data_IF_940357757784
#
_entry.id   IF_940357757784
#
_cell.length_a   1.000
_cell.length_b   1.000
_cell.length_c   1.000
_cell.angle_alpha   90.00
_cell.angle_beta   90.00
_cell.angle_gamma   90.00
#
_symmetry.space_group_name_H-M   'P 1'
#
loop_
_entity.id
_entity.type
_entity.pdbx_description
1 polymer ?
#
# COMPACT_ATOMS: atom_id res chain seq x y z
N UNK A 1 5.10 22.28 -7.47
CA UNK A 1 4.40 22.56 -8.68
C UNK A 1 3.92 23.55 -8.30
N UNK A 2 3.39 24.85 -8.48
CA UNK A 2 2.21 25.68 -8.12
C UNK A 2 1.59 25.66 -9.48
N UNK A 3 0.09 25.52 -8.94
CA UNK A 3 -1.22 26.15 -9.00
C UNK A 3 -0.90 27.36 -10.29
N UNK A 4 -1.53 27.51 -11.63
CA UNK A 4 -1.72 28.69 -12.12
C UNK A 4 -2.72 29.14 -11.76
N UNK A 5 -2.98 31.00 -11.94
CA UNK A 5 -4.24 31.88 -11.62
C UNK A 5 -5.15 30.70 -12.50
N UNK A 6 -6.14 30.75 -11.47
CA UNK A 6 -7.34 30.32 -12.47
C UNK A 6 -7.87 28.45 -12.74
N UNK A 7 -7.11 27.71 -12.68
CA UNK A 7 -6.99 26.92 -13.41
C UNK A 7 -7.92 25.72 -12.35
N UNK A 8 -8.53 24.86 -12.50
CA UNK A 8 -9.81 24.12 -11.71
C UNK A 8 -8.39 22.99 -11.14
N UNK A 9 -8.77 22.50 -10.09
CA UNK A 9 -8.22 21.50 -8.87
C UNK A 9 -7.62 20.04 -9.59
N UNK A 10 -8.76 19.79 -10.51
CA UNK A 10 -8.69 18.55 -11.40
C UNK A 10 -7.69 18.55 -12.24
N UNK A 11 -7.81 19.95 -13.10
CA UNK A 11 -6.56 19.89 -14.24
C UNK A 11 -5.13 19.80 -13.53
N UNK A 12 -5.24 20.70 -12.46
CA UNK A 12 -3.53 20.95 -11.91
C UNK A 12 -3.34 19.45 -11.20
N UNK A 13 -4.27 18.25 -10.67
CA UNK A 13 -3.43 17.47 -10.48
C UNK A 13 -3.79 16.03 -11.68
N UNK A 14 -3.83 16.47 -12.64
CA UNK A 14 -4.03 15.91 -13.69
C UNK A 14 -2.72 15.73 -14.78
N UNK A 15 -2.29 17.02 -14.90
CA UNK A 15 -0.76 17.87 -15.80
C UNK A 15 0.26 17.14 -14.19
N UNK A 16 -0.12 17.10 -13.38
CA UNK A 16 0.86 16.48 -12.08
C UNK A 16 0.72 14.77 -12.15
N UNK A 17 -0.17 14.50 -12.28
CA UNK A 17 -0.05 12.99 -12.84
C UNK A 17 0.97 12.50 -14.28
N UNK A 18 0.62 13.10 -14.70
CA UNK A 18 1.06 12.89 -16.58
C UNK A 18 2.62 13.28 -16.14
N UNK A 19 2.90 14.38 -15.16
CA UNK A 19 4.26 14.44 -15.43
C UNK A 19 5.26 13.67 -14.31
N UNK A 20 4.65 12.74 -13.20
CA UNK A 20 4.85 12.12 -12.61
C UNK A 20 4.84 10.23 -13.45
N UNK A 21 4.19 10.39 -13.86
CA UNK A 21 4.10 9.18 -15.09
C UNK A 21 5.08 9.15 -15.81
N UNK A 22 5.95 10.43 -16.37
CA UNK A 22 6.89 10.59 -17.12
C UNK A 22 8.66 10.10 -15.93
N UNK A 23 8.77 10.96 -15.14
CA UNK A 23 9.49 10.71 -14.29
C UNK A 23 9.34 9.11 -13.64
N UNK A 24 8.16 8.54 -13.11
CA UNK A 24 8.28 7.21 -12.74
C UNK A 24 9.07 6.62 -14.20
N UNK A 25 8.58 6.86 -15.05
CA UNK A 25 9.27 5.70 -15.94
C UNK A 25 10.44 6.02 -16.20
N UNK A 26 11.33 6.86 -15.99
CA UNK A 26 12.49 7.56 -16.46
C UNK A 26 13.36 6.53 -15.24
N UNK A 27 12.59 7.09 -13.84
CA UNK A 27 13.32 6.56 -12.64
C UNK A 27 13.61 4.67 -12.88
N UNK A 28 12.33 4.22 -13.23
CA UNK A 28 12.10 2.72 -13.03
C UNK A 28 13.15 2.10 -14.22
N UNK A 29 13.31 2.91 -15.40
CA UNK A 29 13.98 2.38 -16.46
C UNK A 29 15.93 2.68 -16.03
N UNK A 30 15.89 3.60 -15.22
CA UNK A 30 17.24 4.04 -14.69
C UNK A 30 17.62 2.78 -13.59
N UNK A 31 16.64 2.46 -12.55
CA UNK A 31 16.87 1.61 -11.69
C UNK A 31 16.93 -0.05 -12.60
N UNK A 32 16.27 -0.18 -13.34
CA UNK A 32 16.25 -1.84 -14.32
C UNK A 32 17.90 -1.52 -14.76
N UNK A 33 18.15 -0.70 -15.56
CA UNK A 33 19.73 -0.19 -15.92
C UNK A 33 20.26 -0.83 -14.65
N UNK A 34 20.47 -0.21 -13.88
CA UNK A 34 21.51 0.09 -12.70
C UNK A 34 21.51 -1.24 -12.07
N UNK A 35 20.28 -2.37 -11.85
CA UNK A 35 20.30 -3.44 -11.63
C UNK A 35 20.75 -4.30 -12.49
N UNK A 36 20.30 -4.03 -13.60
CA UNK A 36 21.12 -4.97 -14.69
C UNK A 36 22.68 -5.03 -14.62
N UNK A 37 23.46 -3.90 -15.03
CA UNK A 37 24.39 -3.33 -14.49
C UNK A 37 25.05 -4.39 -13.27
N UNK A 38 24.55 -4.37 -12.17
CA UNK A 38 24.68 -5.05 -11.29
C UNK A 38 24.88 -6.52 -10.89
N UNK A 39 23.95 -7.03 -11.66
CA UNK A 39 23.66 -8.07 -11.84
C UNK A 39 24.48 -8.86 -12.88
N UNK A 40 25.20 -8.25 -13.64
CA UNK A 40 26.54 -8.38 -14.65
C UNK A 40 27.65 -8.21 -14.03
N UNK A 41 27.96 -7.67 -13.37
CA UNK A 41 29.52 -7.04 -12.61
C UNK A 41 29.78 -7.87 -10.58
N UNK A 42 28.31 -8.23 -10.28
CA UNK A 42 28.48 -8.97 -8.88
C UNK A 42 29.03 -10.10 -9.03
N UNK A 43 29.27 -10.89 -8.24
CA UNK A 43 29.75 -11.86 -7.91
C UNK A 43 28.93 -12.21 -6.46
N UNK A 44 28.77 -11.89 -6.08
CA UNK A 44 27.73 -11.75 -4.64
C UNK A 44 25.99 -11.71 -4.53
N UNK A 45 25.45 -12.42 -4.44
CA UNK A 45 23.87 -12.46 -4.47
C UNK A 45 23.34 -11.51 -3.72
N UNK A 46 23.94 -11.44 -2.13
CA UNK A 46 23.42 -10.68 -1.61
C UNK A 46 23.38 -9.11 -2.07
N UNK A 47 24.62 -8.73 -2.85
CA UNK A 47 24.59 -7.58 -2.64
C UNK A 47 23.83 -6.76 -4.13
N UNK A 48 22.71 -7.78 -5.18
CA UNK A 48 22.24 -7.86 -5.98
C UNK A 48 20.93 -7.17 -5.15
N UNK A 49 20.29 -8.11 -4.34
CA UNK A 49 19.17 -8.51 -3.73
C UNK A 49 18.76 -6.61 -3.02
N UNK A 50 20.22 -6.49 -2.45
CA UNK A 50 20.27 -5.09 -1.77
C UNK A 50 19.98 -3.98 -2.74
N UNK A 51 20.68 -3.67 -3.88
CA UNK A 51 20.87 -2.99 -4.51
C UNK A 51 19.55 -2.94 -5.32
N UNK A 52 18.71 -4.01 -5.39
CA UNK A 52 17.77 -3.61 -6.29
C UNK A 52 16.64 -3.20 -5.32
N UNK A 53 16.32 -3.63 -4.28
CA UNK A 53 15.53 -3.18 -2.94
C UNK A 53 15.64 -1.63 -2.89
N UNK A 54 17.30 -1.02 -2.76
CA UNK A 54 17.42 0.45 -2.52
C UNK A 54 16.86 0.97 -3.59
N UNK A 55 17.24 0.79 -5.30
CA UNK A 55 16.58 1.31 -6.05
C UNK A 55 15.27 1.37 -6.15
N UNK A 56 14.40 0.40 -5.83
CA UNK A 56 13.22 0.20 -6.38
C UNK A 56 12.50 1.34 -4.83
N UNK A 57 13.18 1.38 -3.52
CA UNK A 57 12.83 2.14 -2.74
C UNK A 57 12.90 3.89 -2.60
N UNK A 58 13.84 3.92 -3.17
CA UNK A 58 14.94 5.39 -4.10
C UNK A 58 13.57 5.53 -5.00
N UNK A 59 13.01 5.35 -5.56
CA UNK A 59 12.03 5.41 -6.91
C UNK A 59 10.71 5.62 -6.27
N UNK A 60 10.31 4.90 -5.38
CA UNK A 60 9.07 4.83 -4.73
C UNK A 60 9.47 6.66 -3.69
N UNK A 61 10.49 6.37 -3.48
CA UNK A 61 10.68 7.64 -2.02
C UNK A 61 10.25 9.49 -3.46
N UNK A 62 11.33 9.20 -4.15
CA UNK A 62 11.17 9.93 -5.41
C UNK A 62 9.67 10.70 -5.81
N UNK A 63 8.90 9.51 -6.07
CA UNK A 63 7.81 9.89 -6.76
C UNK A 63 6.72 10.43 -5.57
N UNK A 64 7.17 9.83 -4.26
CA UNK A 64 6.08 9.69 -2.79
C UNK A 64 6.51 11.41 -2.73
N UNK A 65 7.41 11.77 -2.84
CA UNK A 65 7.70 13.44 -2.22
C UNK A 65 7.01 14.25 -3.70
N UNK A 66 7.46 14.21 -4.18
CA UNK A 66 6.37 14.38 -5.39
C UNK A 66 5.32 14.87 -5.36
N UNK A 67 4.48 13.64 -5.22
CA UNK A 67 3.16 13.06 -4.80
C UNK A 67 2.57 14.29 -3.54
N UNK A 68 3.18 13.90 -2.80
CA UNK A 68 3.12 14.36 -1.44
C UNK A 68 3.12 16.06 -1.70
N UNK A 69 4.24 16.67 -1.64
CA UNK A 69 4.13 18.46 -2.40
C UNK A 69 3.09 18.57 -3.13
N UNK A 70 2.47 17.79 -4.25
CA UNK A 70 1.77 18.21 -4.67
C UNK A 70 0.09 17.72 -4.10
N UNK A 71 -0.03 17.51 -3.46
CA UNK A 71 -1.43 16.85 -2.82
C UNK A 71 -1.40 17.46 -0.94
N UNK A 72 -0.12 17.65 -0.87
CA UNK A 72 -0.34 17.87 0.83
C UNK A 72 -1.29 18.51 1.24
N UNK A 73 -1.75 19.67 0.27
CA UNK A 73 -2.62 21.19 0.87
C UNK A 73 -4.01 20.39 0.52
N UNK A 74 -4.42 19.13 -0.11
CA UNK A 74 -5.56 19.05 -0.20
C UNK A 74 -6.23 17.46 0.50
N UNK A 75 -5.62 17.44 1.41
CA UNK A 75 -6.11 16.34 2.98
C UNK A 75 -6.83 16.95 3.60
N UNK A 76 -7.35 15.81 4.36
CA UNK A 76 -8.54 16.61 5.25
C UNK A 76 -8.18 16.69 6.90
N UNK A 77 -6.90 16.02 6.77
CA UNK A 77 -6.06 16.21 8.04
C UNK A 77 -4.81 16.67 7.13
N UNK A 78 -4.61 18.27 7.41
CA UNK A 78 -3.07 19.08 6.71
C UNK A 78 -1.65 18.72 7.13
N UNK A 79 -1.16 18.76 6.33
CA UNK A 79 0.70 18.17 6.93
C UNK A 79 1.22 18.78 7.55
N UNK A 80 1.40 19.86 7.76
CA UNK A 80 1.87 20.76 9.05
C UNK A 80 1.19 20.19 10.61
N UNK A 81 -0.11 19.58 10.83
CA UNK A 81 -0.27 18.84 11.75
C UNK A 81 0.14 17.30 10.92
N UNK A 82 0.42 16.54 10.27
CA UNK A 82 1.21 15.21 10.77
C UNK A 82 2.68 15.56 10.66
N UNK A 83 3.04 16.20 10.39
CA UNK A 83 4.50 17.02 10.30
C UNK A 83 4.79 17.18 12.50
N UNK A 84 4.12 17.48 12.68
CA UNK A 84 4.04 18.23 14.10
C UNK A 84 3.69 17.13 15.20
N UNK A 85 2.62 15.73 14.47
CA UNK A 85 2.46 14.75 15.13
C UNK A 85 3.92 14.31 15.04
N UNK A 86 4.55 13.51 13.87
CA UNK A 86 5.58 12.74 13.78
C UNK A 86 6.39 13.22 14.39
N UNK A 87 6.87 14.67 14.53
CA UNK A 87 8.09 15.39 15.53
C UNK A 87 8.24 15.15 16.83
N UNK A 88 6.76 15.34 17.46
CA UNK A 88 6.04 14.74 18.45
C UNK A 88 6.67 13.44 18.97
N UNK A 89 5.87 12.55 18.10
CA UNK A 89 6.19 11.08 18.39
C UNK A 89 7.82 10.52 18.72
N UNK A 90 8.61 11.16 17.25
CA UNK A 90 10.16 11.32 17.39
C UNK A 90 11.01 11.30 18.36
N UNK A 91 10.42 12.40 19.49
CA UNK A 91 10.81 13.19 20.31
C UNK A 91 10.81 12.08 21.56
N UNK A 92 9.14 11.81 21.45
CA UNK A 92 9.13 10.54 22.49
C UNK A 92 9.75 9.62 22.51
N UNK A 93 9.77 8.85 21.38
CA UNK A 93 10.79 7.47 21.15
C UNK A 93 11.88 7.61 21.37
N UNK A 94 12.52 8.49 20.75
CA UNK A 94 14.06 9.20 21.61
C UNK A 94 14.05 9.34 22.72
N UNK A 95 12.78 10.42 23.31
CA UNK A 95 13.83 10.11 24.79
C UNK A 95 13.26 8.90 25.68
N UNK A 96 12.27 7.82 25.37
CA UNK A 96 12.10 6.80 25.78
C UNK A 96 13.73 5.99 25.86
N UNK A 97 13.88 6.05 24.47
CA UNK A 97 14.68 4.91 23.74
C UNK A 97 16.08 5.15 24.53
N UNK A 98 16.62 6.80 24.92
CA UNK A 98 17.75 7.16 25.75
C UNK A 98 17.71 6.94 26.92
N UNK A 99 16.89 7.11 27.60
CA UNK A 99 16.30 6.50 29.10
C UNK A 99 16.44 5.43 28.89
N UNK A 100 15.93 4.23 28.90
CA UNK A 100 15.94 2.84 28.94
C UNK A 100 17.81 2.92 28.68
N UNK A 101 18.42 3.33 27.84
CA UNK A 101 19.75 3.34 27.25
C UNK A 101 20.67 3.68 28.70
N UNK A 102 20.22 5.03 29.31
CA UNK A 102 20.77 5.15 30.66
C UNK A 102 20.87 4.40 31.62
N UNK A 103 19.51 4.04 31.69
CA UNK A 103 19.17 3.11 33.21
C UNK A 103 19.45 1.36 33.07
N UNK A 104 19.32 1.06 32.02
CA UNK A 104 19.80 -0.55 31.99
C UNK A 104 20.56 -1.10 30.98
N UNK A 105 21.04 0.06 30.36
CA UNK A 105 22.26 -0.80 29.63
C UNK A 105 23.62 -0.49 30.16
N UNK A 106 24.48 -1.09 30.91
CA UNK A 106 25.86 -1.19 31.68
C UNK A 106 26.71 -1.69 30.13
N UNK A 107 25.93 -2.55 29.31
CA UNK A 107 26.86 -3.01 28.14
C UNK A 107 27.22 -1.91 26.63
N UNK A 108 28.00 -2.14 25.79
CA UNK A 108 28.30 -1.08 24.67
C UNK A 108 26.84 -1.20 23.53
N UNK A 109 26.13 -0.31 23.12
CA UNK A 109 25.35 -1.06 22.70
C UNK A 109 25.50 -0.76 20.60
N UNK A 110 25.66 -1.54 19.97
CA UNK A 110 26.14 -1.46 18.65
C UNK A 110 24.68 -0.88 18.08
N UNK A 111 24.45 0.32 17.44
CA UNK A 111 22.96 0.23 17.08
C UNK A 111 23.88 0.46 15.29
N UNK A 112 23.30 -0.94 15.22
CA UNK A 112 23.92 -1.21 13.40
C UNK A 112 22.47 -0.73 12.46
N UNK A 113 23.38 0.51 12.13
CA UNK A 113 22.25 1.42 10.73
C UNK A 113 22.82 0.64 9.67
N UNK A 114 22.52 -0.12 8.37
CA UNK A 114 23.65 -0.48 7.51
C UNK A 114 24.49 0.65 6.91
N UNK A 115 25.69 0.67 6.66
CA UNK A 115 26.55 1.16 6.47
C UNK A 115 27.08 2.50 7.87
N UNK A 116 26.04 2.41 9.01
CA UNK A 116 26.93 3.43 10.14
C UNK A 116 26.91 2.55 11.39
N UNK A 117 27.59 2.26 12.31
CA UNK A 117 27.69 1.71 13.19
C UNK A 117 28.14 2.73 14.22
N UNK A 118 27.53 3.32 15.82
CA UNK A 118 27.65 4.15 16.83
C UNK A 118 28.30 2.78 17.58
N UNK A 119 29.23 2.73 18.30
CA UNK A 119 29.69 2.49 19.26
C UNK A 119 29.76 3.43 20.61
N UNK A 120 28.47 2.93 21.23
CA UNK A 120 28.42 3.72 22.36
C UNK A 120 28.97 3.23 23.62
N UNK A 121 30.06 4.16 24.11
CA UNK A 121 30.97 3.87 25.40
C UNK A 121 29.86 3.22 26.17
N UNK A 122 29.76 2.30 27.93
CA UNK A 122 29.01 2.17 28.57
C UNK A 122 29.32 3.18 29.71
N UNK A 123 30.38 4.03 29.90
CA UNK A 123 29.82 5.34 31.11
C UNK A 123 29.52 6.64 29.68
N UNK A 124 28.01 6.76 29.76
CA UNK A 124 27.19 7.70 29.14
C UNK A 124 27.23 8.64 29.87
N UNK A 125 28.08 10.23 29.89
CA UNK A 125 28.03 10.64 30.41
C UNK A 125 27.20 11.19 30.22
N UNK A 126 26.33 12.71 30.38
CA UNK A 126 25.00 13.23 30.14
C UNK A 126 24.85 13.47 28.39
N UNK A 127 26.47 14.14 27.98
CA UNK A 127 26.62 14.78 26.97
C UNK A 127 26.34 13.16 25.87
N UNK A 128 27.01 11.91 26.35
CA UNK A 128 26.89 10.62 25.12
C UNK A 128 25.39 10.18 25.22
N UNK A 129 24.41 10.40 26.32
CA UNK A 129 23.00 9.91 26.22
C UNK A 129 22.40 11.07 25.17
N UNK A 130 22.47 12.41 25.44
CA UNK A 130 21.58 13.67 24.91
C UNK A 130 22.09 13.76 23.33
N UNK A 131 23.46 13.21 22.60
CA UNK A 131 24.20 12.79 21.77
C UNK A 131 23.09 11.50 21.11
N UNK A 132 22.88 10.41 21.59
CA UNK A 132 22.81 9.33 21.29
C UNK A 132 21.01 9.78 21.19
N UNK A 133 20.12 10.44 22.72
CA UNK A 133 18.96 11.08 22.33
C UNK A 133 18.57 11.77 20.75
N UNK A 134 19.35 12.52 20.45
CA UNK A 134 19.08 13.48 19.12
C UNK A 134 19.20 12.65 18.29
N UNK A 135 20.49 11.48 18.05
CA UNK A 135 20.22 10.49 17.00
C UNK A 135 19.15 9.93 16.19
N UNK A 136 19.06 8.99 17.55
CA UNK A 136 17.67 8.39 17.78
C UNK A 136 16.05 9.19 17.73
N UNK A 137 16.23 10.30 18.17
CA UNK A 137 14.94 10.95 17.60
C UNK A 137 15.20 11.43 15.95
N UNK A 138 16.13 11.64 15.63
CA UNK A 138 16.42 12.12 14.06
C UNK A 138 16.32 10.83 13.42
N UNK A 139 16.71 9.63 13.50
CA UNK A 139 16.57 8.63 13.22
C UNK A 139 15.11 8.03 12.94
N UNK A 140 14.38 8.26 13.92
CA UNK A 140 13.02 8.09 13.96
C UNK A 140 11.93 8.63 13.37
N UNK A 141 12.84 10.22 13.20
CA UNK A 141 11.66 10.96 12.31
C UNK A 141 11.95 11.28 10.72
N UNK A 142 13.51 10.77 10.78
CA UNK A 142 13.75 10.44 9.17
C UNK A 142 13.34 9.55 8.48
N UNK A 143 13.08 7.86 9.28
CA UNK A 143 12.67 7.16 9.00
C UNK A 143 10.82 7.13 8.93
N UNK A 144 10.28 7.90 9.88
CA UNK A 144 8.93 8.10 9.26
C UNK A 144 8.61 8.79 8.36
N UNK A 145 9.38 10.11 7.74
CA UNK A 145 8.85 10.73 6.20
C UNK A 145 9.63 9.53 5.50
N UNK A 146 10.73 9.31 5.57
CA UNK A 146 10.84 8.23 4.58
C UNK A 146 9.78 7.20 4.10
N UNK A 147 9.34 6.42 5.21
CA UNK A 147 8.09 5.30 5.00
C UNK A 147 6.64 6.60 4.37
N UNK A 148 6.35 7.58 4.78
CA UNK A 148 5.44 8.64 4.65
C UNK A 148 5.71 8.55 2.99
N UNK A 149 6.70 9.51 2.33
CA UNK A 149 7.04 9.59 1.34
C UNK A 149 6.72 8.08 0.48
N UNK A 150 7.18 6.93 1.28
CA UNK A 150 7.11 5.71 -0.31
C UNK A 150 5.70 5.64 -0.22
N UNK A 151 4.46 5.53 1.33
CA UNK A 151 3.34 5.64 1.04
C UNK A 151 2.44 6.37 0.18
N UNK A 152 2.97 7.93 -0.22
CA UNK A 152 2.48 8.49 -1.28
C UNK A 152 2.59 8.46 -2.57
N UNK A 153 3.97 7.39 -2.98
CA UNK A 153 4.39 6.34 -3.89
C UNK A 153 3.61 5.49 -4.53
N UNK A 154 3.38 4.65 -3.76
CA UNK A 154 2.70 3.55 -3.95
C UNK A 154 1.67 3.72 -3.68
N UNK A 155 0.91 4.37 -3.02
CA UNK A 155 -0.56 5.03 -2.80
C UNK A 155 -1.01 5.81 -4.60
N UNK A 156 -0.13 6.65 -4.63
CA UNK A 156 -0.53 7.54 -6.05
C UNK A 156 -0.11 6.23 -7.17
N UNK A 157 0.33 5.32 -7.11
CA UNK A 157 0.55 4.14 -8.33
C UNK A 157 -0.70 3.27 -7.80
N UNK A 158 -1.31 3.26 -7.56
CA UNK A 158 -2.42 2.21 -6.80
C UNK A 158 -3.95 2.86 -7.31
N UNK A 159 -3.75 4.34 -7.23
CA UNK A 159 -4.81 5.28 -7.89
C UNK A 159 -4.84 5.49 -9.31
N UNK A 160 -3.45 5.90 -9.69
CA UNK A 160 -3.50 5.87 -10.75
C UNK A 160 -3.61 4.64 -11.56
N UNK A 161 -3.78 3.51 -11.56
CA UNK A 161 -3.92 2.12 -11.82
C UNK A 161 -5.62 2.00 -11.50
N UNK A 162 -6.02 2.30 -10.86
CA UNK A 162 -7.64 2.22 -10.25
C UNK A 162 -8.27 3.07 -11.33
N UNK A 163 -8.17 4.38 -10.92
CA UNK A 163 -8.34 5.87 -12.30
C UNK A 163 -8.44 5.17 -13.19
N UNK A 164 -7.74 4.34 -13.99
CA UNK A 164 -7.50 3.79 -15.21
C UNK A 164 -8.42 2.41 -15.30
N UNK A 165 -8.30 1.69 -14.75
CA UNK A 165 -8.84 -0.06 -15.08
C UNK A 165 -10.18 0.42 -14.53
N UNK A 166 -10.76 0.49 -13.43
CA UNK A 166 -11.80 0.51 -12.50
C UNK A 166 -14.02 1.75 -13.56
N UNK A 167 -13.32 2.19 -14.34
CA UNK A 167 -14.09 2.42 -15.19
C UNK A 167 -14.53 1.65 -16.35
N UNK A 168 -13.61 1.14 -16.46
CA UNK A 168 -13.32 -0.15 -18.06
C UNK A 168 -13.90 -1.29 -17.59
N UNK A 169 -14.18 -1.87 -16.35
CA UNK A 169 -14.29 -3.18 -15.28
C UNK A 169 -15.84 -2.64 -15.16
N UNK A 170 -16.38 -1.56 -14.68
CA UNK A 170 -17.80 -0.95 -14.52
C UNK A 170 -18.20 -0.81 -15.87
N UNK A 171 -17.64 -0.38 -17.00
CA UNK A 171 -18.18 -0.71 -18.63
C UNK A 171 -18.28 -2.24 -18.68
N UNK A 172 -17.26 -3.50 -18.51
CA UNK A 172 -17.45 -4.56 -18.86
C UNK A 172 -18.29 -5.46 -18.27
N UNK A 173 -19.02 -4.66 -17.04
CA UNK A 173 -20.21 -5.49 -16.35
C UNK A 173 -21.33 -5.17 -16.79
N UNK A 174 -21.87 -3.77 -17.41
CA UNK A 174 -22.75 -3.07 -17.78
C UNK A 174 -23.46 -3.98 -18.99
N UNK A 175 -21.88 -4.19 -19.97
CA UNK A 175 -22.29 -4.97 -21.12
C UNK A 175 -22.08 -6.22 -21.23
N UNK A 176 -22.14 -6.95 -19.88
CA UNK A 176 -22.18 -8.59 -20.10
C UNK A 176 -22.80 -9.20 -20.59
N UNK A 177 -23.43 -9.98 -21.47
CA UNK A 177 -24.21 -10.71 -21.71
C UNK A 177 -24.49 -12.75 -21.52
N UNK A 178 -23.26 -12.74 -21.11
CA UNK A 178 -23.09 -14.36 -20.37
C UNK A 178 -21.64 -14.94 -20.93
N UNK A 179 -21.66 -15.93 -21.24
CA UNK A 179 -20.68 -16.93 -22.04
C UNK A 179 -20.97 -16.25 -23.27
N UNK A 180 -19.96 -16.06 -24.65
CA UNK A 180 -19.84 -15.53 -25.75
C UNK A 180 -19.17 -14.85 -25.42
N UNK A 181 -19.36 -13.62 -23.86
CA UNK A 181 -18.29 -12.56 -23.69
C UNK A 181 -17.09 -12.99 -23.44
N UNK A 182 -15.87 -11.96 -23.73
CA UNK A 182 -14.57 -11.96 -23.73
C UNK A 182 -14.13 -12.39 -22.31
N UNK A 183 -13.35 -14.00 -22.43
CA UNK A 183 -12.90 -14.07 -21.22
C UNK A 183 -12.33 -13.32 -20.01
N UNK A 184 -12.01 -12.21 -19.87
CA UNK A 184 -11.76 -10.94 -18.90
C UNK A 184 -12.77 -10.42 -18.24
N UNK A 185 -14.23 -10.54 -19.25
CA UNK A 185 -15.21 -10.15 -18.25
C UNK A 185 -15.86 -11.28 -17.75
N UNK A 186 -16.02 -12.55 -17.95
CA UNK A 186 -15.80 -13.90 -17.26
C UNK A 186 -15.30 -13.58 -16.08
N UNK A 187 -14.21 -13.21 -16.09
CA UNK A 187 -13.21 -13.39 -14.86
C UNK A 187 -13.50 -12.16 -13.88
N UNK A 188 -14.00 -11.06 -14.61
CA UNK A 188 -14.24 -9.49 -13.75
C UNK A 188 -15.96 -10.23 -13.25
N UNK A 189 -16.66 -11.11 -13.81
CA UNK A 189 -18.14 -11.03 -13.16
C UNK A 189 -17.37 -11.90 -12.06
N UNK A 190 -16.79 -13.17 -12.22
CA UNK A 190 -16.58 -14.50 -11.23
C UNK A 190 -16.00 -13.51 -9.89
N UNK A 191 -15.17 -12.99 -10.47
CA UNK A 191 -14.03 -12.36 -8.76
C UNK A 191 -15.23 -11.24 -8.07
N UNK A 192 -16.18 -10.66 -8.79
CA UNK A 192 -17.63 -9.78 -8.32
C UNK A 192 -18.51 -10.58 -7.85
N UNK A 193 -18.73 -11.99 -7.91
CA UNK A 193 -19.36 -12.77 -7.45
C UNK A 193 -20.97 -12.21 -7.60
N UNK A 194 -21.26 -11.61 -8.72
CA UNK A 194 -22.50 -11.40 -9.04
C UNK A 194 -23.87 -12.02 -9.00
N UNK A 195 -24.49 -12.35 -8.93
CA UNK A 195 -25.60 -13.26 -8.91
C UNK A 195 -26.33 -13.31 -10.03
N UNK A 196 -26.44 -14.25 -11.23
CA UNK A 196 -27.16 -14.22 -11.87
C UNK A 196 -28.62 -13.60 -12.02
N UNK A 197 -29.14 -13.32 -11.13
CA UNK A 197 -30.38 -13.08 -11.24
C UNK A 197 -30.44 -11.40 -11.66
N UNK A 198 -29.77 -10.69 -11.28
CA UNK A 198 -29.40 -9.24 -10.99
C UNK A 198 -29.73 -9.30 -12.54
N UNK A 199 -30.13 -7.90 -13.38
CA UNK A 199 -30.12 -7.14 -14.34
C UNK A 199 -28.62 -6.53 -14.05
N UNK A 200 -27.29 -7.09 -14.89
CA UNK A 200 -26.03 -5.96 -14.92
C UNK A 200 -26.11 -4.12 -15.50
N UNK A 201 -27.38 -4.58 -16.52
CA UNK A 201 -27.11 -3.32 -17.33
C UNK A 201 -28.46 -2.45 -16.67
N UNK A 202 -28.42 -2.45 -15.20
CA UNK A 202 -28.62 -1.20 -14.29
C UNK A 202 -27.87 -0.78 -13.51
N UNK A 203 -26.44 -1.01 -13.33
CA UNK A 203 -25.51 -0.51 -12.84
C UNK A 203 -26.00 0.95 -12.68
N UNK A 204 -26.08 1.02 -11.09
CA UNK A 204 -25.91 2.78 -10.41
C UNK A 204 -24.69 2.91 -10.10
N UNK A 205 -24.10 4.20 -10.14
CA UNK A 205 -23.23 4.89 -9.29
C UNK A 205 -23.92 5.84 -8.66
N UNK A 206 -23.29 6.19 -7.37
CA UNK A 206 -23.79 6.96 -6.41
C UNK A 206 -23.03 8.59 -6.87
N UNK A 207 -23.45 9.58 -6.35
CA UNK A 207 -22.76 10.53 -6.01
C UNK A 207 -21.56 10.41 -5.62
N UNK A 208 -20.33 11.48 -6.01
CA UNK A 208 -19.51 10.77 -5.39
C UNK A 208 -19.30 12.24 -4.16
N UNK A 209 -19.22 11.23 -2.88
CA UNK A 209 -19.29 12.41 -1.76
C UNK A 209 -17.94 13.14 -1.50
N UNK A 210 -18.11 14.34 -1.72
CA UNK A 210 -17.53 15.89 -1.34
C UNK A 210 -16.68 15.70 0.53
N UNK A 211 -16.16 14.10 1.29
CA UNK A 211 -15.93 13.69 2.35
C UNK A 211 -15.33 15.01 3.15
N UNK A 212 -16.14 15.87 4.24
CA UNK A 212 -15.79 17.08 4.28
C UNK A 212 -15.12 16.17 6.00
N UNK A 213 -15.20 14.82 6.16
CA UNK A 213 -14.45 13.70 7.63
C UNK A 213 -13.93 12.89 7.00
N UNK A 214 -12.70 12.46 7.87
CA UNK A 214 -12.19 10.95 7.74
C UNK A 214 -13.39 9.88 7.88
N UNK A 215 -13.12 8.75 6.69
CA UNK A 215 -14.24 7.93 6.82
C UNK A 215 -14.06 6.52 7.51
N UNK A 216 -13.27 6.66 9.32
CA UNK A 216 -13.02 5.73 10.29
C UNK A 216 -13.63 4.43 9.75
N UNK A 217 -14.76 4.29 9.54
CA UNK A 217 -15.26 2.62 9.52
C UNK A 217 -15.09 2.32 8.36
N UNK A 218 -14.52 2.87 7.43
CA UNK A 218 -13.64 2.22 5.58
C UNK A 218 -12.38 2.14 5.93
N UNK A 219 -11.93 2.86 6.88
CA UNK A 219 -10.50 2.82 7.36
C UNK A 219 -10.08 1.68 7.46
N UNK A 220 -10.67 1.79 9.17
CA UNK A 220 -10.84 0.13 9.97
C UNK A 220 -11.07 -1.13 9.06
N UNK A 221 -12.04 -0.89 8.12
CA UNK A 221 -11.87 -2.14 7.24
C UNK A 221 -10.96 -2.64 6.25
N UNK A 222 -10.04 -1.39 6.20
CA UNK A 222 -9.24 -1.57 4.78
C UNK A 222 -8.00 -1.83 5.41
N UNK A 223 -7.73 -1.56 6.80
CA UNK A 223 -6.55 -2.06 7.58
C UNK A 223 -6.89 -2.93 7.74
N UNK A 224 -7.98 -4.02 8.69
CA UNK A 224 -8.11 -5.19 8.34
C UNK A 224 -7.85 -6.02 7.47
N UNK A 225 -8.41 -5.65 6.12
CA UNK A 225 -7.99 -6.35 4.90
C UNK A 225 -6.43 -6.16 4.68
N UNK A 226 -5.80 -5.66 5.11
CA UNK A 226 -4.57 -5.39 4.32
C UNK A 226 -3.67 -6.45 5.60
N UNK A 227 -4.01 -5.96 7.06
CA UNK A 227 -3.75 -7.16 8.03
C UNK A 227 -3.89 -8.17 7.51
N UNK A 228 -5.41 -9.14 7.06
CA UNK A 228 -5.65 -10.07 6.62
C UNK A 228 -5.28 -10.85 5.41
N UNK A 229 -4.56 -10.08 4.94
CA UNK A 229 -4.30 -10.12 3.28
C UNK A 229 -2.77 -10.59 3.91
N UNK A 230 -2.21 -9.56 4.12
CA UNK A 230 -0.12 -10.18 5.13
C UNK A 230 -0.41 -10.66 5.68
N UNK A 231 -1.48 -11.29 6.52
CA UNK A 231 -1.01 -12.32 7.55
C UNK A 231 -1.22 -13.48 6.48
N UNK A 232 -2.08 -14.08 5.80
CA UNK A 232 -2.19 -15.14 4.55
C UNK A 232 -0.62 -14.87 3.90
N UNK A 233 -0.26 -14.08 3.51
CA UNK A 233 0.81 -13.90 2.70
C UNK A 233 2.16 -14.15 3.55
N UNK A 234 2.08 -14.14 4.72
CA UNK A 234 3.02 -14.22 5.84
C UNK A 234 3.36 -15.97 5.94
N UNK A 235 1.77 -16.29 6.27
CA UNK A 235 1.76 -17.59 6.18
C UNK A 235 2.38 -18.71 5.33
N UNK A 236 1.95 -17.73 4.21
CA UNK A 236 2.35 -18.72 2.58
C UNK A 236 4.14 -18.38 2.56
N UNK A 237 4.66 -17.48 2.29
CA UNK A 237 6.09 -17.49 2.86
C UNK A 237 6.77 -18.06 3.54
N UNK A 238 6.37 -18.10 4.92
CA UNK A 238 6.57 -18.96 6.41
C UNK A 238 6.31 -20.68 6.15
N UNK A 239 5.71 -20.74 4.66
CA UNK A 239 5.47 -22.24 4.40
C UNK A 239 6.01 -22.88 3.09
N UNK A 240 6.72 -22.05 2.83
CA UNK A 240 7.34 -22.52 1.75
C UNK A 240 8.88 -22.29 2.01
N UNK A 241 9.10 -24.02 1.77
CA UNK A 241 10.81 -25.16 2.27
C UNK A 241 11.51 -24.20 1.62
N UNK A 242 11.39 -23.98 0.26
CA UNK A 242 12.24 -23.15 -0.54
C UNK A 242 12.91 -21.55 0.58
N UNK A 243 12.06 -20.62 0.62
CA UNK A 243 12.01 -19.57 1.67
C UNK A 243 12.99 -20.23 2.57
N UNK A 244 12.41 -21.24 3.86
CA UNK A 244 13.03 -21.40 5.06
C UNK A 244 14.76 -22.02 5.06
N UNK A 245 14.98 -22.83 3.80
CA UNK A 245 16.28 -23.33 4.04
C UNK A 245 17.25 -22.42 3.64
N UNK A 246 16.91 -21.69 2.43
CA UNK A 246 17.98 -20.39 1.49
C UNK A 246 17.70 -19.14 2.14
N UNK A 247 17.25 -18.73 3.08
CA UNK A 247 17.10 -16.63 3.57
C UNK A 247 17.05 -17.22 5.05
N UNK A 248 17.99 -16.49 5.46
CA UNK A 248 18.14 -15.60 6.81
C UNK A 248 16.70 -15.07 7.34
N UNK A 249 16.18 -15.17 8.69
CA UNK A 249 15.20 -14.74 9.47
C UNK A 249 14.90 -13.06 8.68
N UNK A 250 16.25 -12.50 8.72
CA UNK A 250 16.27 -10.80 8.20
C UNK A 250 15.68 -11.09 6.61
N UNK A 251 16.60 -11.31 6.15
CA UNK A 251 15.64 -11.50 4.87
C UNK A 251 14.03 -11.68 4.33
N UNK A 252 13.77 -12.49 5.28
CA UNK A 252 12.48 -13.22 5.02
C UNK A 252 11.40 -11.95 5.65
N UNK A 253 11.65 -11.39 6.59
CA UNK A 253 11.13 -10.31 7.14
C UNK A 253 11.63 -8.91 6.24
N UNK A 254 12.39 -8.63 5.13
CA UNK A 254 12.47 -7.71 4.17
C UNK A 254 12.00 -8.05 3.01
N UNK A 255 11.87 -9.19 3.09
CA UNK A 255 10.97 -9.71 1.50
C UNK A 255 9.54 -9.49 1.98
N UNK A 256 9.11 -10.10 3.13
CA UNK A 256 7.58 -9.79 3.69
C UNK A 256 7.21 -8.23 3.98
N UNK A 257 8.58 -7.41 4.39
CA UNK A 257 7.87 -5.85 3.91
C UNK A 257 8.27 -5.27 2.74
N UNK A 258 8.62 -5.57 1.78
CA UNK A 258 8.32 -5.12 0.50
C UNK A 258 7.43 -5.81 0.00
N UNK A 259 7.32 -6.98 0.15
CA UNK A 259 5.51 -7.67 0.04
C UNK A 259 4.35 -6.41 0.36
N UNK A 260 4.61 -6.00 1.42
CA UNK A 260 3.47 -5.43 2.16
C UNK A 260 3.33 -4.37 1.36
N UNK A 261 4.12 -3.57 0.64
CA UNK A 261 4.27 -2.72 -0.44
C UNK A 261 2.48 -2.92 -1.57
N UNK A 262 2.48 -4.64 -1.70
CA UNK A 262 2.14 -4.86 -2.74
C UNK A 262 0.63 -4.71 -2.24
N UNK A 263 0.63 -5.03 -0.88
CA UNK A 263 -0.92 -5.36 -0.56
C UNK A 263 -1.78 -3.78 -0.66
N UNK A 264 -1.45 -2.68 -0.40
CA UNK A 264 -2.54 -1.88 -0.71
C UNK A 264 -2.68 -1.27 -2.29
N UNK A 265 -2.31 -2.26 -3.43
CA UNK A 265 -2.37 -2.34 -5.02
C UNK A 265 -3.55 -3.29 -4.65
N UNK A 266 -3.60 -4.11 -4.13
CA UNK A 266 -4.59 -5.02 -4.37
C UNK A 266 -5.94 -4.92 -3.40
N UNK A 267 -5.84 -3.98 -2.05
CA UNK A 267 -6.87 -4.01 -1.40
C UNK A 267 -7.58 -2.77 -1.49
N UNK A 268 -6.78 -1.34 -2.03
CA UNK A 268 -7.36 -0.34 -1.98
C UNK A 268 -8.04 0.22 -3.16
N UNK A 269 -8.00 -0.36 -4.79
CA UNK A 269 -9.17 -0.52 -5.64
C UNK A 269 -10.53 -1.15 -5.09
N UNK A 270 -10.48 -2.06 -4.06
CA UNK A 270 -12.28 -2.32 -4.06
C UNK A 270 -12.76 -1.15 -3.44
N UNK A 271 -11.74 -0.49 -2.40
CA UNK A 271 -12.74 0.66 -1.43
C UNK A 271 -12.81 1.67 -2.42
N UNK A 272 -12.42 1.66 -3.50
CA UNK A 272 -12.66 2.57 -4.36
C UNK A 272 -14.07 2.55 -5.16
N UNK A 273 -14.16 0.90 -5.26
CA UNK A 273 -15.55 0.86 -5.76
C UNK A 273 -17.23 1.18 -4.23
N UNK A 274 -16.74 1.35 -3.16
CA UNK A 274 -17.31 1.57 -2.32
C UNK A 274 -17.53 3.42 -1.71
N UNK A 275 -16.67 3.69 -2.09
CA UNK A 275 -16.62 5.30 -2.36
C UNK A 275 -17.34 6.14 -3.79
N UNK A 276 -17.40 5.61 -4.89
CA UNK A 276 -18.34 5.41 -5.91
C UNK A 276 -19.77 5.04 -5.52
N UNK A 277 -20.00 3.94 -4.84
CA UNK A 277 -21.13 3.52 -4.18
C UNK A 277 -22.05 2.33 -5.40
N UNK A 278 -20.68 1.67 -6.18
CA UNK A 278 -21.08 1.17 -7.20
C UNK A 278 -22.19 -0.13 -6.66
N UNK A 279 -23.51 -0.23 -7.41
CA UNK A 279 -24.64 -0.98 -6.98
C UNK A 279 -25.01 -1.67 -8.13
N UNK A 280 -25.73 -2.93 -8.20
CA UNK A 280 -26.98 -3.44 -9.29
C UNK A 280 -28.03 -3.49 -8.44
N UNK A 281 -28.94 -2.36 -8.17
CA UNK A 281 -30.39 -2.40 -8.12
C UNK A 281 -30.89 -4.23 -7.75
N UNK A 282 -31.40 -4.84 -7.08
CA UNK A 282 -32.39 -5.78 -6.51
C UNK A 282 -33.36 -5.64 -5.99
N UNK A 283 -34.33 -7.06 -6.05
CA UNK A 283 -35.44 -7.08 -5.76
C UNK A 283 -35.69 -6.32 -4.20
N UNK A 284 -35.19 -7.13 -3.28
CA UNK A 284 -35.19 -6.75 -1.94
C UNK A 284 -34.01 -5.91 -1.39
N UNK A 285 -32.65 -6.20 -1.35
CA UNK A 285 -31.67 -5.10 -1.60
C UNK A 285 -30.79 -4.94 -2.76
N UNK A 286 -30.18 -3.52 -2.88
CA UNK A 286 -29.27 -3.63 -3.68
C UNK A 286 -28.09 -4.09 -3.90
N UNK A 287 -27.35 -5.08 -4.57
CA UNK A 287 -26.19 -5.61 -4.43
C UNK A 287 -25.04 -4.92 -4.66
N UNK A 288 -24.21 -4.47 -3.58
CA UNK A 288 -23.02 -3.90 -3.46
C UNK A 288 -21.64 -4.78 -4.30
N UNK A 289 -21.32 -4.01 -4.98
CA UNK A 289 -19.85 -4.89 -5.93
C UNK A 289 -19.13 -5.19 -4.92
N UNK A 290 -18.53 -4.29 -3.75
CA UNK A 290 -18.07 -4.42 -2.84
C UNK A 290 -18.15 -5.52 -2.09
N UNK A 291 -19.44 -6.35 -1.70
CA UNK A 291 -20.00 -7.20 -1.38
C UNK A 291 -19.50 -8.53 -1.78
N UNK A 292 -19.50 -8.33 -2.91
CA UNK A 292 -19.27 -9.56 -3.99
C UNK A 292 -17.95 -9.91 -3.78
N UNK A 293 -16.99 -8.86 -3.90
CA UNK A 293 -15.59 -9.14 -3.95
C UNK A 293 -15.11 -9.61 -3.02
N UNK A 294 -15.49 -8.83 -1.41
CA UNK A 294 -15.36 -9.14 -0.26
C UNK A 294 -15.73 -10.82 0.12
N UNK A 295 -16.98 -11.26 -0.49
CA UNK A 295 -17.19 -12.39 -0.06
C UNK A 295 -16.10 -13.73 -1.11
N UNK A 296 -15.80 -13.44 -2.64
CA UNK A 296 -14.75 -13.75 -2.85
C UNK A 296 -13.68 -14.46 -2.12
N UNK A 297 -13.27 -13.46 -1.75
CA UNK A 297 -11.99 -13.34 -1.66
C UNK A 297 -11.90 -14.07 -0.14
N UNK A 298 -12.52 -13.77 0.61
CA UNK A 298 -12.70 -14.41 1.96
C UNK A 298 -13.13 -16.30 1.55
N UNK A 299 -13.73 -17.00 0.94
CA UNK A 299 -13.54 -18.08 0.79
C UNK A 299 -12.38 -18.75 -0.02
N UNK A 300 -11.90 -17.89 -1.07
CA UNK A 300 -10.37 -18.09 -1.91
C UNK A 300 -9.62 -18.11 -0.82
N UNK A 301 -9.25 -17.42 0.15
CA UNK A 301 -8.23 -17.28 1.01
C UNK A 301 -8.41 -18.35 2.43
N UNK A 302 -9.84 -18.24 2.58
CA UNK A 302 -9.66 -19.22 4.06
C UNK A 302 -9.54 -20.31 2.92
N UNK A 303 -9.95 -21.56 1.66
CA UNK A 303 -9.52 -22.38 0.86
C UNK A 303 -7.70 -22.41 0.98
N UNK A 304 -7.55 -21.68 0.35
CA UNK A 304 -6.09 -21.51 0.29
C UNK A 304 -5.07 -21.39 1.91
N UNK A 305 -5.83 -20.49 2.69
CA UNK A 305 -4.76 -20.58 3.91
C UNK A 305 -5.16 -21.52 4.82
N UNK A 306 -6.34 -22.82 4.90
CA UNK A 306 -6.62 -23.96 5.11
C UNK A 306 -5.41 -25.12 4.12
N UNK A 307 -5.33 -25.35 3.18
CA UNK A 307 -4.65 -26.23 2.60
C UNK A 307 -3.23 -25.25 2.66
N UNK A 308 -2.70 -24.53 2.81
CA UNK A 308 -1.56 -23.87 3.53
C UNK A 308 -1.16 -24.70 5.15
N UNK A 309 -2.49 -24.25 5.92
CA UNK A 309 -2.18 -25.02 7.29
C UNK A 309 -1.87 -26.44 7.45
N UNK A 310 -2.36 -27.04 6.42
CA UNK A 310 -2.74 -28.52 6.41
C UNK A 310 -1.26 -29.19 5.97
N UNK A 311 -0.61 -28.43 4.79
CA UNK A 311 1.10 -28.64 4.77
C UNK A 311 1.78 -28.15 5.99
N UNK A 312 1.39 -27.11 6.45
CA UNK A 312 2.70 -26.84 7.95
C UNK A 312 2.51 -28.18 8.58
N UNK A 313 1.22 -28.60 8.96
CA UNK A 313 0.97 -29.34 10.34
C UNK A 313 1.71 -31.15 9.77
N UNK A 314 1.68 -30.90 8.19
CA UNK A 314 2.84 -32.20 7.93
C UNK A 314 4.30 -31.77 7.91
N UNK A 315 4.63 -30.61 7.69
CA UNK A 315 5.38 -30.56 7.64
C UNK A 315 7.00 -29.90 8.85
N UNK A 316 7.09 -31.04 10.00
CA UNK A 316 8.04 -31.16 10.69
C UNK A 316 8.32 -29.83 12.18
N UNK A 317 8.48 -30.02 13.32
CA UNK A 317 8.93 -29.55 14.72
C UNK A 317 10.38 -28.21 14.25
N UNK A 318 9.44 -27.02 14.75
CA UNK A 318 10.58 -25.62 14.64
C UNK A 318 10.73 -25.34 16.26
N UNK A 319 11.66 -25.25 16.68
CA UNK A 319 11.51 -24.31 18.15
C UNK A 319 10.79 -23.35 18.02
N UNK A 320 9.11 -23.13 18.82
CA UNK A 320 8.30 -22.03 18.47
C UNK A 320 8.88 -20.34 18.75
N UNK A 321 9.80 -20.38 19.63
CA UNK A 321 10.22 -18.91 19.95
C UNK A 321 11.07 -18.30 19.20
N UNK A 322 11.87 -18.67 18.33
CA UNK A 322 12.40 -17.68 17.45
C UNK A 322 11.27 -17.41 16.30
N UNK A 323 10.27 -17.93 15.82
CA UNK A 323 9.49 -17.94 15.07
C UNK A 323 8.44 -16.90 15.52
N UNK A 324 7.99 -17.17 16.91
CA UNK A 324 6.92 -15.81 17.55
C UNK A 324 7.68 -14.51 17.56
N UNK A 325 9.12 -14.43 17.52
CA UNK A 325 9.16 -13.09 17.74
C UNK A 325 9.70 -12.78 16.28
N UNK A 326 9.63 -13.16 15.62
CA UNK A 326 10.02 -13.03 13.82
C UNK A 326 8.36 -12.24 13.22
N UNK A 327 7.21 -12.92 13.83
CA UNK A 327 6.11 -12.98 13.06
C UNK A 327 5.93 -11.69 14.00
N UNK A 328 5.66 -11.70 15.35
CA UNK A 328 5.66 -9.91 16.03
C UNK A 328 6.10 -9.15 15.12
N UNK A 329 7.75 -8.92 15.22
CA UNK A 329 8.28 -7.97 14.19
C UNK A 329 7.87 -7.39 12.91
N UNK A 330 7.17 -8.51 12.31
CA UNK A 330 6.95 -8.42 10.94
C UNK A 330 5.38 -8.21 11.16
N UNK A 331 4.61 -8.54 12.32
CA UNK A 331 3.42 -8.03 12.33
C UNK A 331 3.50 -6.68 12.60
N UNK A 332 3.80 -5.98 13.38
CA UNK A 332 4.09 -4.70 13.82
C UNK A 332 4.26 -3.66 12.71
N UNK A 333 5.33 -4.46 12.29
CA UNK A 333 5.77 -3.61 10.63
C UNK A 333 4.70 -3.38 9.63
N UNK A 334 4.05 -4.68 9.09
CA UNK A 334 2.81 -4.68 8.52
C UNK A 334 1.64 -3.81 9.22
N UNK A 335 1.15 -3.84 10.10
CA UNK A 335 -0.09 -2.90 10.71
C UNK A 335 0.65 -1.63 10.71
N UNK A 336 1.83 -0.88 10.77
CA UNK A 336 2.05 0.15 11.15
C UNK A 336 2.19 1.08 9.21
N UNK A 337 2.69 0.03 8.24
CA UNK A 337 2.53 -0.01 6.99
C UNK A 337 1.22 0.28 6.29
N UNK A 338 0.28 -0.68 6.86
CA UNK A 338 -1.13 -0.55 6.49
C UNK A 338 -2.03 0.56 7.11
N UNK A 339 -2.12 1.09 7.98
CA UNK A 339 -2.80 1.78 8.90
C UNK A 339 -2.17 3.39 8.31
N UNK A 340 -0.40 3.60 7.82
CA UNK A 340 -0.06 4.60 7.41
C UNK A 340 -0.64 4.77 5.51
N UNK A 341 -0.37 3.81 5.02
CA UNK A 341 -0.99 3.65 3.48
C UNK A 341 -2.58 3.49 3.31
N UNK A 342 -3.08 2.93 4.14
CA UNK A 342 -4.71 3.04 4.25
C UNK A 342 -5.10 4.73 4.47
N UNK A 343 -3.94 5.03 5.39
CA UNK A 343 -4.86 6.37 6.00
C UNK A 343 -4.19 7.75 4.93
N UNK A 344 -2.82 7.34 4.41
CA UNK A 344 -2.27 8.16 2.88
C UNK A 344 -4.17 8.28 2.02
N UNK A 345 -4.50 7.31 1.77
CA UNK A 345 -5.23 6.85 0.41
C UNK A 345 -6.52 7.84 1.09
N UNK A 346 -7.24 7.36 1.97
CA UNK A 346 -8.68 8.20 2.61
C UNK A 346 -8.50 9.89 2.92
N UNK A 347 -7.16 9.91 3.52
CA UNK A 347 -6.63 11.46 3.82
C UNK A 347 -6.70 12.37 2.09
N UNK A 348 -6.01 11.85 1.22
CA UNK A 348 -5.38 12.73 0.34
C UNK A 348 -5.92 12.24 -1.43
N UNK A 349 -6.45 10.76 -1.44
CA UNK A 349 -6.88 10.47 -2.59
C UNK A 349 -8.73 10.05 -2.92
N UNK A 350 -8.98 9.31 -1.70
CA UNK A 350 -10.23 8.68 -1.78
C UNK A 350 -11.66 9.51 -2.76
N UNK A 351 -11.62 10.83 -2.26
CA UNK A 351 -12.48 11.72 -2.93
C UNK A 351 -12.63 12.02 -4.57
N UNK A 352 -10.95 12.50 -4.42
CA UNK A 352 -10.56 12.86 -5.80
C UNK A 352 -10.98 11.83 -6.76
N UNK A 353 -10.21 10.70 -6.33
CA UNK A 353 -10.58 8.92 -7.20
C UNK A 353 -12.08 8.58 -7.37
N UNK A 354 -13.05 8.89 -6.54
CA UNK A 354 -13.95 8.59 -6.99
C UNK A 354 -15.17 9.36 -8.08
N UNK A 355 -14.91 10.80 -7.70
CA UNK A 355 -15.25 11.38 -8.76
C UNK A 355 -14.81 11.12 -9.95
N UNK A 356 -13.07 11.10 -10.11
CA UNK A 356 -12.65 11.20 -11.24
C UNK A 356 -13.34 9.36 -12.02
N UNK A 357 -13.74 8.80 -11.31
CA UNK A 357 -14.09 7.41 -11.93
C UNK A 357 -15.39 7.38 -12.05
N UNK A 358 -16.34 8.05 -11.40
CA UNK A 358 -17.07 8.49 -12.26
C UNK A 358 -17.73 9.61 -13.49
N UNK A 359 -17.04 10.24 -13.34
CA UNK A 359 -16.82 11.06 -14.57
C UNK A 359 -16.26 10.28 -16.19
N UNK A 360 -15.68 9.60 -15.95
CA UNK A 360 -14.66 8.78 -17.12
C UNK A 360 -15.98 7.53 -17.17
N UNK A 361 -16.38 7.19 -16.17
CA UNK A 361 -17.70 5.89 -16.41
C UNK A 361 -18.58 6.66 -17.49
N UNK A 362 -19.00 8.05 -16.80
CA UNK A 362 -20.27 8.49 -17.55
C UNK A 362 -20.00 9.06 -19.28
N UNK A 363 -18.92 9.17 -18.99
CA UNK A 363 -18.36 8.98 -20.51
C UNK A 363 -18.19 8.13 -21.23
N UNK A 364 -17.77 6.88 -20.92
CA UNK A 364 -17.47 5.62 -21.63
C UNK A 364 -18.90 4.98 -21.78
N UNK A 365 -19.96 5.63 -20.93
CA UNK A 365 -21.54 4.95 -20.94
C UNK A 365 -22.07 5.81 -22.06
N UNK A 366 -22.02 7.26 -22.22
CA UNK A 366 -22.86 7.55 -23.08
C UNK A 366 -22.03 7.54 -24.87
N UNK A 367 -21.07 6.87 -24.81
CA UNK A 367 -20.39 6.52 -25.78
C UNK A 367 -21.12 5.20 -26.23
N UNK A 368 -21.90 4.33 -25.16
CA UNK A 368 -22.06 3.25 -25.73
C UNK A 368 -24.23 3.73 -26.14
N UNK A 369 -24.51 4.30 -25.65
CA UNK A 369 -25.64 4.20 -25.42
C UNK A 369 -26.16 5.39 -26.77
N UNK A 370 -24.81 5.85 -27.82
CA UNK A 370 -25.22 6.39 -28.78
C UNK A 370 -25.18 5.25 -30.05
N UNK A 371 -26.04 4.54 -30.74
CA UNK A 371 -26.06 3.17 -31.51
C UNK A 371 -26.37 4.23 -32.97
N UNK A 372 -25.62 5.22 -33.89
CA UNK A 372 -26.05 5.06 -35.14
C UNK A 372 -24.97 6.33 -35.98
N UNK A 373 -24.25 5.94 -36.02
CA UNK A 373 -23.12 5.97 -37.52
C UNK A 373 -21.62 5.61 -37.38
N UNK A 374 -22.24 4.19 -38.43
CA UNK A 374 -21.52 3.21 -38.86
C UNK A 374 -22.76 2.59 -40.07
#
# INVERSE_FOLDING_TARGET
MNRAPGESISDHLERTDRTLIKVFAILLAVSFAIILVTSLTSEEEDSFYGIALTMLNFTFITIGIMSWVARGDYGIVPTDKIFKWATIGAVVVGAIAAFYCYFFFNEPISIGIPGFSIELNPYMDLTSTLILFAGLSFGVWGGALGYTSIGFGVIWITVLITRRLLPHILNMIVRFRGKNDPYSARIVVWFMDIPDVLEMTELKIGEPFERRYFPKRMFIQAVGWELFIGTVLAVYVSLNPVVLESLSLLDAVNILSTLSIIIPLVVIPWFALTSVNARIPGVKKDFMLFNGIKSRILQTFVALGTIALFIRLALREYEAGTLLNSFVGYYVTLSLLAILFTYIFFNYYDSELAKNIKERYEILRRKVSLPGDD
#
